data_IF_620991113288
#
_entry.id   IF_620991113288
#
_cell.length_a   1.000
_cell.length_b   1.000
_cell.length_c   1.000
_cell.angle_alpha   90.00
_cell.angle_beta   90.00
_cell.angle_gamma   90.00
#
_symmetry.space_group_name_H-M   'P 1'
#
loop_
_entity.id
_entity.type
_entity.pdbx_description
1 polymer ?
#
# COMPACT_ATOMS: atom_id res chain seq x y z
N UNK A 1 6.08 10.07 -12.28
CA UNK A 1 5.83 8.95 -13.29
C UNK A 1 5.35 9.75 -14.02
N UNK A 2 5.68 10.34 -15.71
CA UNK A 2 4.85 11.34 -16.35
C UNK A 2 4.82 10.62 -17.75
N UNK A 3 4.76 9.25 -17.45
CA UNK A 3 3.76 8.16 -18.40
C UNK A 3 3.06 7.40 -18.29
N UNK A 4 2.15 7.42 -17.09
CA UNK A 4 0.82 6.32 -16.84
C UNK A 4 -0.05 6.48 -17.98
N UNK A 5 -0.72 5.33 -18.28
CA UNK A 5 -1.69 5.29 -19.55
C UNK A 5 -3.22 5.75 -18.39
N UNK A 6 -2.66 5.50 -17.49
CA UNK A 6 -4.22 6.04 -16.65
C UNK A 6 -3.77 6.70 -14.93
N UNK A 7 -4.58 7.48 -14.43
CA UNK A 7 -3.51 7.74 -13.00
C UNK A 7 -5.11 8.18 -12.26
N UNK A 8 -4.93 7.66 -10.81
CA UNK A 8 -5.93 8.02 -9.92
C UNK A 8 -4.97 8.48 -8.79
N UNK A 9 -5.54 9.53 -8.06
CA UNK A 9 -4.84 10.50 -6.92
C UNK A 9 -6.39 10.43 -6.04
N UNK A 10 -6.14 10.10 -4.51
CA UNK A 10 -6.67 9.96 -3.49
C UNK A 10 -6.48 10.75 -2.38
N UNK A 11 -6.16 11.82 -1.52
CA UNK A 11 -5.86 12.23 -0.61
C UNK A 11 -7.03 12.49 0.80
N UNK A 12 -6.66 11.61 1.81
CA UNK A 12 -7.23 11.84 3.33
C UNK A 12 -6.38 12.80 4.62
N UNK A 13 -7.00 13.55 5.49
CA UNK A 13 -6.57 13.49 6.74
C UNK A 13 -6.75 12.32 8.04
N UNK A 14 -5.88 12.66 8.01
CA UNK A 14 -5.96 11.11 9.53
C UNK A 14 -5.24 11.92 11.10
N UNK A 15 -6.49 11.58 11.88
CA UNK A 15 -6.11 12.52 13.25
C UNK A 15 -5.48 11.48 13.67
N UNK A 16 -3.86 10.85 13.30
CA UNK A 16 -2.94 10.13 14.28
C UNK A 16 -1.24 11.35 13.78
N UNK A 17 -0.35 10.65 14.50
CA UNK A 17 1.12 10.94 14.39
C UNK A 17 1.49 10.23 12.95
N UNK A 18 2.32 10.79 12.07
CA UNK A 18 2.99 10.26 10.89
C UNK A 18 3.69 8.59 11.26
N UNK A 19 4.25 8.24 12.49
CA UNK A 19 4.68 7.13 12.74
C UNK A 19 4.14 5.85 13.08
N UNK A 20 2.56 6.39 13.70
CA UNK A 20 2.12 5.41 14.20
C UNK A 20 0.87 5.42 12.51
N UNK A 21 0.93 6.28 11.90
CA UNK A 21 0.03 5.58 10.44
C UNK A 21 0.72 4.53 9.70
N UNK A 22 2.00 4.61 9.53
CA UNK A 22 3.25 4.13 8.68
C UNK A 22 3.28 3.09 10.02
N UNK A 23 3.54 2.63 10.43
CA UNK A 23 3.49 1.45 11.50
C UNK A 23 2.39 0.42 11.36
N UNK A 24 1.34 1.41 11.70
CA UNK A 24 0.50 0.30 10.97
C UNK A 24 0.09 0.42 9.61
N UNK A 25 0.53 0.73 9.10
CA UNK A 25 -0.15 0.42 7.32
C UNK A 25 1.13 -0.54 6.97
N UNK A 26 2.57 -0.36 7.28
CA UNK A 26 3.43 -1.27 7.04
C UNK A 26 3.30 -2.77 7.74
N UNK A 27 2.64 -2.62 8.85
CA UNK A 27 1.90 -4.08 9.00
C UNK A 27 0.63 -4.50 8.32
N UNK A 28 1.00 -5.40 7.07
CA UNK A 28 0.17 -5.67 6.44
C UNK A 28 -1.11 -6.66 6.51
N UNK A 29 -0.73 -7.52 8.03
CA UNK A 29 -2.05 -7.96 8.89
C UNK A 29 -2.96 -7.14 9.02
N UNK A 30 -2.71 -5.76 9.26
CA UNK A 30 -3.90 -4.72 9.46
C UNK A 30 -4.79 -4.33 7.65
N UNK A 31 -4.13 -4.72 6.66
CA UNK A 31 -4.60 -4.26 5.13
C UNK A 31 -6.17 -5.15 5.15
N UNK A 32 -5.98 -6.71 5.55
CA UNK A 32 -7.01 -7.65 5.71
C UNK A 32 -8.21 -7.09 6.72
N UNK A 33 -7.96 -6.62 7.60
CA UNK A 33 -8.86 -5.79 8.08
C UNK A 33 -9.52 -4.82 7.92
N UNK A 34 -8.75 -3.61 6.71
CA UNK A 34 -9.19 -2.40 6.21
C UNK A 34 -10.14 -3.28 5.28
N UNK A 35 -9.85 -3.93 4.59
CA UNK A 35 -10.15 -4.35 2.98
C UNK A 35 -11.79 -5.50 3.54
N UNK A 36 -11.37 -5.50 4.95
CA UNK A 36 -12.77 -7.03 4.98
C UNK A 36 -13.09 -7.58 3.87
N UNK A 37 -14.23 -7.70 3.27
CA UNK A 37 -15.06 -8.49 2.78
C UNK A 37 -14.52 -8.55 1.29
N UNK A 38 -13.35 -7.67 0.71
CA UNK A 38 -13.26 -7.30 -0.67
C UNK A 38 -11.91 -8.42 -1.08
N UNK A 39 -11.65 -9.10 0.40
CA UNK A 39 -10.25 -10.40 0.21
C UNK A 39 -10.58 -10.60 1.21
N UNK A 40 -10.26 -12.46 0.89
CA UNK A 40 -10.17 -13.78 1.63
C UNK A 40 -8.76 -13.61 2.84
N UNK A 41 -7.56 -13.05 1.88
CA UNK A 41 -6.64 -13.00 2.87
C UNK A 41 -5.47 -11.66 2.05
N UNK A 42 -4.71 -11.63 2.83
CA UNK A 42 -3.26 -10.88 2.34
C UNK A 42 -2.21 -11.52 2.89
N UNK A 43 -1.16 -11.90 2.26
CA UNK A 43 0.26 -12.10 2.73
C UNK A 43 1.33 -11.56 2.21
N UNK A 44 2.39 -11.15 3.10
CA UNK A 44 3.60 -10.50 2.86
C UNK A 44 4.91 -11.78 2.77
N UNK A 45 5.83 -11.62 2.28
CA UNK A 45 7.06 -13.11 2.40
C UNK A 45 7.42 -12.36 2.76
N UNK A 46 8.14 -12.27 4.19
CA UNK A 46 8.92 -11.60 4.98
C UNK A 46 8.45 -9.90 5.61
N UNK A 47 9.81 -9.19 5.43
CA UNK A 47 9.71 -7.75 6.30
C UNK A 47 9.03 -6.90 5.38
N UNK A 48 8.33 -5.40 5.68
CA UNK A 48 8.22 -4.65 4.94
C UNK A 48 9.09 -3.94 4.73
N UNK A 49 9.67 -4.46 3.31
CA UNK A 49 11.42 -3.87 2.97
C UNK A 49 11.05 -4.11 1.31
N UNK A 50 12.04 -3.00 0.85
CA UNK A 50 12.14 -3.12 -0.66
C UNK A 50 12.47 -4.62 -1.21
N UNK A 51 11.89 -5.47 -2.38
CA UNK A 51 12.07 -6.56 -2.78
C UNK A 51 11.22 -7.36 -2.13
N UNK A 52 10.80 -7.05 -1.23
CA UNK A 52 9.48 -7.80 -0.47
C UNK A 52 8.54 -8.18 -1.54
N UNK A 53 8.00 -9.57 -2.00
CA UNK A 53 6.80 -9.88 -2.36
C UNK A 53 5.82 -10.32 -1.35
N UNK A 54 4.43 -9.75 -2.13
CA UNK A 54 3.30 -10.73 -1.52
C UNK A 54 2.47 -10.68 -2.00
N UNK A 55 1.31 -11.34 -1.92
CA UNK A 55 -0.01 -11.80 -2.69
C UNK A 55 -1.08 -11.90 -1.92
N UNK A 56 -2.46 -11.15 -2.49
CA UNK A 56 -3.45 -11.24 -2.29
C UNK A 56 -4.45 -12.39 -2.72
N UNK A 57 -5.75 -12.15 -2.10
CA UNK A 57 -6.48 -13.51 -2.77
C UNK A 57 -8.13 -12.43 -2.56
N UNK A 58 -8.69 -12.09 -3.57
CA UNK A 58 -9.80 -12.04 -3.52
C UNK A 58 -10.92 -13.08 -3.57
N UNK A 59 -12.19 -12.90 -3.40
CA UNK A 59 -13.29 -13.95 -3.49
C UNK A 59 -13.58 -14.74 -4.82
N UNK A 60 -13.08 -15.92 -5.44
CA UNK A 60 -13.32 -16.32 -6.74
C UNK A 60 -12.63 -15.80 -7.79
N UNK A 61 -11.86 -15.85 -7.24
CA UNK A 61 -10.03 -14.76 -8.16
C UNK A 61 -9.00 -16.17 -7.98
N UNK A 62 -8.23 -15.82 -8.32
CA UNK A 62 -6.80 -16.44 -8.00
C UNK A 62 -6.20 -15.77 -7.60
N UNK A 63 -5.24 -15.68 -6.64
CA UNK A 63 -4.18 -14.79 -5.57
C UNK A 63 -3.47 -14.07 -6.97
N UNK A 64 -3.37 -12.67 -6.63
CA UNK A 64 -2.50 -12.10 -7.69
C UNK A 64 -1.70 -11.44 -6.65
N UNK A 65 -0.51 -11.34 -7.42
CA UNK A 65 1.55 -11.23 -6.86
C UNK A 65 1.41 -9.59 -7.11
N UNK A 66 2.85 -9.09 -6.11
CA UNK A 66 3.09 -7.79 -5.32
C UNK A 66 4.26 -7.88 -5.46
N UNK A 67 4.95 -6.57 -5.21
CA UNK A 67 6.28 -6.50 -4.31
C UNK A 67 6.68 -4.94 -4.02
N UNK A 68 6.74 -4.55 -3.41
CA UNK A 68 7.95 -3.78 -2.36
C UNK A 68 8.80 -3.16 -3.89
N UNK A 69 8.13 -2.07 -4.71
CA UNK A 69 9.85 -1.83 -5.09
C UNK A 69 10.41 -0.56 -4.85
N UNK A 70 10.08 0.54 -4.44
CA UNK A 70 10.33 1.41 -3.26
C UNK A 70 9.48 1.92 -2.37
N UNK A 71 10.53 2.37 -1.66
CA UNK A 71 10.16 2.77 0.46
C UNK A 71 11.34 3.86 0.95
N UNK A 72 10.70 4.55 1.35
CA UNK A 72 11.07 6.03 2.14
C UNK A 72 10.71 5.54 3.70
N UNK A 73 10.75 4.99 4.56
CA UNK A 73 10.69 4.72 5.94
C UNK A 73 10.14 5.93 6.43
N UNK A 74 8.83 5.92 6.66
CA UNK A 74 7.87 6.59 7.51
C UNK A 74 7.41 7.98 6.25
N UNK A 75 7.58 7.89 5.16
CA UNK A 75 7.25 8.55 4.18
C UNK A 75 6.83 7.96 2.84
N UNK A 76 6.97 7.41 2.16
CA UNK A 76 6.01 6.52 1.31
C UNK A 76 6.64 4.96 0.45
N UNK A 77 5.72 4.37 0.29
CA UNK A 77 6.10 2.82 -0.39
C UNK A 77 5.24 3.01 -2.03
N UNK A 78 6.07 2.54 -2.63
CA UNK A 78 5.48 1.97 -4.23
C UNK A 78 5.35 0.40 -4.19
N UNK A 79 4.11 -0.17 -4.37
CA UNK A 79 3.79 -1.38 -4.62
C UNK A 79 3.42 -1.73 -6.16
N UNK A 80 4.50 -2.29 -6.88
CA UNK A 80 3.90 -3.08 -8.21
C UNK A 80 3.27 -4.05 -7.91
N UNK A 81 2.48 -3.95 -9.34
CA UNK A 81 1.50 -5.54 -9.17
C UNK A 81 1.58 -5.75 -10.75
N UNK A 82 1.98 -6.61 -11.19
CA UNK A 82 1.89 -6.76 -12.81
C UNK A 82 0.51 -7.91 -13.39
N UNK A 83 -0.08 -7.11 -14.30
CA UNK A 83 -1.18 -7.41 -14.54
C UNK A 83 -1.50 -7.63 -15.82
N UNK A 84 -2.54 -8.89 -16.62
CA UNK A 84 -2.61 -8.94 -18.05
C UNK A 84 -2.30 -7.99 -18.72
N UNK A 85 -1.59 -7.13 -19.43
CA UNK A 85 -1.25 -6.27 -20.16
C UNK A 85 -0.97 -5.20 -19.78
N UNK A 86 -0.64 -4.91 -18.46
CA UNK A 86 -0.69 -3.46 -17.79
C UNK A 86 0.27 -3.83 -16.23
N UNK A 87 0.69 -2.75 -16.28
CA UNK A 87 1.90 -2.50 -14.78
C UNK A 87 1.02 -1.62 -13.92
N UNK A 88 0.52 -2.26 -12.81
CA UNK A 88 -0.28 -1.28 -11.84
C UNK A 88 0.75 -1.03 -10.86
N UNK A 89 0.52 0.63 -10.49
CA UNK A 89 1.29 1.16 -9.07
C UNK A 89 0.61 1.73 -8.15
N UNK A 90 0.87 1.03 -6.92
CA UNK A 90 -0.01 2.02 -5.84
C UNK A 90 1.57 2.81 -5.12
N UNK A 91 0.87 3.92 -5.27
CA UNK A 91 1.82 4.54 -4.43
C UNK A 91 0.86 4.61 -3.31
N UNK A 92 1.65 4.77 -2.12
CA UNK A 92 1.29 5.59 -0.50
C UNK A 92 2.58 6.93 -0.08
N UNK A 93 1.96 7.58 0.21
CA UNK A 93 2.51 8.86 1.02
C UNK A 93 2.12 9.46 1.80
N UNK A 94 2.67 9.13 2.97
CA UNK A 94 2.44 10.27 4.33
C UNK A 94 3.10 11.30 4.71
N UNK A 95 2.47 12.55 5.15
CA UNK A 95 3.05 13.55 5.32
C UNK A 95 2.61 14.21 6.39
N UNK A 96 3.23 14.87 6.81
CA UNK A 96 2.76 15.27 8.55
C UNK A 96 2.55 16.70 8.23
N UNK A 97 1.03 16.94 8.71
CA UNK A 97 0.01 18.30 8.43
C UNK A 97 0.09 18.87 10.04
N UNK A 98 0.60 18.34 11.05
CA UNK A 98 0.34 19.12 12.38
C UNK A 98 1.18 17.89 13.21
N UNK A 99 1.17 18.14 14.63
CA UNK A 99 2.27 17.05 15.57
C UNK A 99 1.64 15.89 15.58
N UNK A 100 -0.29 15.79 15.52
CA UNK A 100 -0.96 14.38 15.76
C UNK A 100 -2.09 14.37 14.33
N UNK A 101 -1.37 14.87 13.10
CA UNK A 101 -2.32 15.05 11.84
C UNK A 101 -1.17 14.62 11.10
N UNK A 102 -2.06 13.94 9.86
CA UNK A 102 -0.89 13.02 8.86
C UNK A 102 -2.03 13.19 7.76
N UNK A 103 -1.43 13.58 6.45
CA UNK A 103 -2.12 13.58 4.99
C UNK A 103 -1.59 12.49 4.48
N UNK A 104 -2.60 11.07 4.44
CA UNK A 104 -2.44 10.21 3.46
C UNK A 104 -2.52 10.55 2.20
N UNK A 105 -1.89 10.34 1.14
CA UNK A 105 -1.77 10.03 0.04
C UNK A 105 -1.78 8.87 -0.77
#
# INVERSE_FOLDING_TARGET
>A
MSNAAWQFEHSVECNSDKSFAWAFWTDVSNWQRLEGKAVEWIKLNGPFAIGTSGATKTPGQNPYHWKITQLDPESSATIEMHLDGAVFYNVMIMESIGSDRTQIT
#
